data_IF_272338014882
#
_entry.id   IF_272338014882
#
_cell.length_a   1.000
_cell.length_b   1.000
_cell.length_c   1.000
_cell.angle_alpha   90.00
_cell.angle_beta   90.00
_cell.angle_gamma   90.00
#
_symmetry.space_group_name_H-M   'P 1'
#
loop_
_entity.id
_entity.type
_entity.pdbx_description
1 polymer ?
#
# COMPACT_ATOMS: atom_id res chain seq x y z
N UNK A 1 21.89 -51.85 46.81
CA UNK A 1 20.95 -50.99 46.99
C UNK A 1 20.94 -50.16 45.79
N UNK A 2 20.22 -50.59 44.37
CA UNK A 2 20.80 -49.50 43.64
C UNK A 2 19.63 -48.07 43.08
N UNK A 3 20.33 -46.81 43.16
CA UNK A 3 19.36 -45.82 42.80
C UNK A 3 18.93 -45.59 41.35
N UNK A 4 18.05 -45.46 41.07
CA UNK A 4 17.56 -45.27 39.71
C UNK A 4 17.66 -43.58 39.27
N UNK A 5 18.26 -43.16 38.20
CA UNK A 5 18.57 -41.93 37.85
C UNK A 5 17.55 -41.73 36.94
N UNK A 6 16.83 -40.65 37.28
CA UNK A 6 15.40 -40.10 36.52
C UNK A 6 16.34 -38.93 35.54
N UNK A 7 15.84 -38.98 34.08
CA UNK A 7 16.17 -38.32 33.29
C UNK A 7 15.34 -37.77 32.90
N UNK A 8 15.45 -36.41 33.34
CA UNK A 8 13.77 -35.08 32.85
C UNK A 8 14.69 -34.76 31.71
N UNK A 9 13.73 -35.36 30.91
CA UNK A 9 13.50 -34.91 28.58
C UNK A 9 13.23 -33.51 29.12
N UNK A 10 13.93 -32.28 28.60
CA UNK A 10 12.87 -31.13 28.29
C UNK A 10 13.00 -30.74 27.22
N UNK A 11 11.19 -31.27 27.02
CA UNK A 11 11.11 -30.56 25.56
C UNK A 11 11.13 -28.89 25.01
N UNK A 12 12.14 -28.77 24.33
CA UNK A 12 11.93 -27.31 23.74
C UNK A 12 10.93 -27.03 22.91
N UNK A 13 9.97 -26.61 23.51
CA UNK A 13 8.63 -26.25 21.80
C UNK A 13 9.14 -25.21 21.32
N UNK A 14 10.33 -25.15 20.38
CA UNK A 14 10.23 -24.15 19.23
C UNK A 14 8.76 -23.72 18.48
N UNK A 15 8.48 -22.44 19.47
CA UNK A 15 7.56 -22.08 18.88
C UNK A 15 7.63 -20.59 17.40
N UNK A 16 7.02 -21.69 16.29
CA UNK A 16 7.49 -20.57 14.99
C UNK A 16 6.53 -19.37 15.03
N UNK A 17 6.75 -18.26 15.42
CA UNK A 17 5.98 -17.56 15.33
C UNK A 17 6.15 -16.79 13.49
N UNK A 18 5.11 -17.42 12.47
CA UNK A 18 4.92 -16.97 11.59
C UNK A 18 5.08 -15.23 11.44
N UNK A 19 5.89 -14.93 11.54
CA UNK A 19 5.75 -13.10 11.03
C UNK A 19 5.03 -12.95 9.87
N UNK A 20 4.23 -12.10 10.34
CA UNK A 20 3.01 -12.09 9.38
C UNK A 20 4.02 -10.55 8.91
N UNK A 21 3.68 -10.31 7.25
CA UNK A 21 4.05 -9.85 6.49
C UNK A 21 3.45 -8.63 6.55
N UNK A 22 3.57 -7.71 7.26
CA UNK A 22 2.82 -6.44 7.54
C UNK A 22 3.26 -5.67 6.35
N UNK A 23 2.36 -4.61 5.45
CA UNK A 23 3.24 -3.55 4.90
C UNK A 23 3.55 -2.68 6.01
N UNK A 24 4.76 -2.41 5.24
CA UNK A 24 6.23 -1.45 6.52
C UNK A 24 5.53 0.04 5.95
N UNK A 25 4.87 1.10 6.47
CA UNK A 25 4.54 1.60 6.87
C UNK A 25 6.06 2.60 7.31
N UNK A 26 6.79 3.80 6.61
CA UNK A 26 7.97 4.39 7.87
C UNK A 26 7.08 5.80 7.09
N UNK A 27 7.86 6.86 7.75
CA UNK A 27 7.40 8.23 7.57
C UNK A 27 8.36 9.44 8.34
N UNK A 28 9.45 9.66 7.23
CA UNK A 28 10.95 10.44 8.54
C UNK A 28 10.95 11.83 7.63
N UNK A 29 11.09 12.29 8.18
CA UNK A 29 11.56 14.31 7.99
C UNK A 29 12.46 14.22 7.82
N UNK A 30 13.10 14.42 6.57
CA UNK A 30 14.67 14.62 5.94
C UNK A 30 15.12 16.44 6.12
N UNK A 31 16.16 16.53 5.83
CA UNK A 31 16.80 17.47 4.82
C UNK A 31 17.36 17.46 3.61
N UNK A 32 16.82 18.34 3.03
CA UNK A 32 17.37 17.89 1.41
C UNK A 32 17.80 19.26 1.08
N UNK A 33 19.64 19.21 0.81
CA UNK A 33 20.57 20.65 0.43
C UNK A 33 19.86 21.44 -0.39
N UNK A 34 19.12 21.60 -1.47
CA UNK A 34 18.60 22.66 -2.64
C UNK A 34 16.95 22.38 -2.02
N UNK A 35 15.97 21.98 -1.05
CA UNK A 35 14.46 21.84 -1.30
C UNK A 35 14.40 22.18 -0.13
N UNK A 36 15.01 21.91 0.59
CA UNK A 36 14.37 22.51 2.29
C UNK A 36 14.07 20.86 2.93
N UNK A 37 13.29 21.24 4.20
CA UNK A 37 12.50 20.14 4.54
C UNK A 37 11.67 19.22 3.78
N UNK A 38 11.72 18.04 3.93
CA UNK A 38 10.86 17.04 2.98
C UNK A 38 10.29 15.94 4.06
N UNK A 39 9.29 15.83 3.73
CA UNK A 39 8.82 14.30 4.08
C UNK A 39 8.71 13.26 3.43
N UNK A 40 9.42 12.40 3.74
CA UNK A 40 9.52 11.36 3.37
C UNK A 40 8.18 10.02 3.69
N UNK A 41 7.60 9.67 3.25
CA UNK A 41 6.54 8.17 3.49
C UNK A 41 7.42 6.98 2.87
N UNK A 42 7.21 5.45 3.07
CA UNK A 42 7.35 4.58 2.40
C UNK A 42 6.52 3.47 2.75
N UNK A 43 5.29 3.13 1.55
CA UNK A 43 4.68 1.61 1.96
C UNK A 43 5.46 0.62 0.98
N UNK A 44 5.06 -0.57 1.49
CA UNK A 44 6.26 -1.33 1.15
C UNK A 44 5.00 -3.05 1.50
N UNK A 45 5.78 -3.86 0.73
CA UNK A 45 4.49 -5.19 0.65
C UNK A 45 3.08 -5.16 0.55
N UNK A 46 3.01 -5.65 1.61
CA UNK A 46 0.96 -6.38 1.50
C UNK A 46 0.17 -5.29 1.97
N UNK A 47 -0.50 -4.35 1.74
CA UNK A 47 -1.34 -3.57 2.08
C UNK A 47 -2.53 -3.96 3.37
N UNK A 48 -2.45 -3.67 4.31
CA UNK A 48 -3.16 -4.68 5.27
C UNK A 48 -4.10 -3.38 6.13
N UNK A 49 -5.09 -3.92 6.94
CA UNK A 49 -5.79 -3.20 7.94
C UNK A 49 -4.89 -2.72 8.95
N UNK A 50 -4.81 -1.41 9.35
CA UNK A 50 -4.02 -0.72 10.24
C UNK A 50 -2.79 0.23 9.34
N UNK A 51 -2.63 0.15 8.59
CA UNK A 51 -1.56 0.69 7.54
C UNK A 51 -1.85 2.28 7.60
N UNK A 52 -3.22 2.57 7.33
CA UNK A 52 -4.46 4.05 7.42
C UNK A 52 -3.30 4.17 8.79
N UNK A 53 -3.68 3.76 9.74
CA UNK A 53 -3.65 4.46 11.14
C UNK A 53 -1.82 4.64 11.37
N UNK A 54 -1.20 3.66 10.85
CA UNK A 54 0.32 3.75 10.61
C UNK A 54 1.00 5.21 10.10
N UNK A 55 0.13 5.21 9.13
CA UNK A 55 0.91 6.50 7.99
C UNK A 55 0.22 7.43 8.71
N UNK A 56 -0.92 7.81 9.62
CA UNK A 56 -1.31 8.61 10.21
C UNK A 56 -0.89 9.53 11.19
N UNK A 57 -0.10 8.20 12.47
CA UNK A 57 0.80 8.14 13.62
C UNK A 57 1.93 8.84 12.85
N UNK A 58 2.26 8.03 11.93
CA UNK A 58 3.58 8.68 11.98
C UNK A 58 3.63 10.44 10.65
N UNK A 59 2.34 10.64 10.26
CA UNK A 59 2.73 12.00 9.56
C UNK A 59 2.55 12.68 11.04
N UNK A 60 1.69 12.68 12.08
CA UNK A 60 1.61 13.36 13.68
C UNK A 60 2.82 13.39 14.23
N UNK A 61 3.63 12.46 14.58
CA UNK A 61 4.99 12.41 14.99
C UNK A 61 5.97 12.96 14.42
N UNK A 62 5.64 13.65 12.85
CA UNK A 62 6.72 14.63 12.34
C UNK A 62 5.34 15.98 11.84
N UNK A 63 5.09 16.71 12.71
CA UNK A 63 4.61 18.05 12.62
C UNK A 63 5.51 19.34 11.53
N UNK A 64 5.18 20.23 10.86
CA UNK A 64 6.10 21.06 10.69
C UNK A 64 5.11 21.58 9.37
N UNK A 65 6.25 21.84 8.68
CA UNK A 65 5.99 22.46 7.16
C UNK A 65 7.10 22.09 6.14
N UNK A 66 6.20 20.98 5.45
CA UNK A 66 7.56 20.72 4.62
C UNK A 66 7.33 21.30 2.96
N UNK A 67 8.85 21.53 2.50
CA UNK A 67 8.34 22.04 0.69
C UNK A 67 8.32 20.87 -0.09
N UNK A 68 8.58 19.70 0.62
CA UNK A 68 7.78 19.07 -0.07
C UNK A 68 7.28 17.56 0.81
N UNK A 69 6.52 16.94 0.18
CA UNK A 69 6.27 15.52 0.45
C UNK A 69 5.97 14.44 -0.26
N UNK A 70 6.43 13.51 0.00
CA UNK A 70 6.81 12.21 -1.52
C UNK A 70 6.97 10.94 -0.88
N UNK A 71 5.92 9.90 -0.72
CA UNK A 71 5.66 8.71 -0.88
C UNK A 71 6.38 7.94 -1.82
N UNK A 72 6.97 6.79 -1.12
CA UNK A 72 7.59 5.97 -1.93
C UNK A 72 6.61 4.34 -2.22
N UNK A 73 6.72 4.00 -3.56
CA UNK A 73 5.39 3.09 -3.02
C UNK A 73 6.88 1.56 -3.65
N UNK A 74 6.38 0.65 -2.85
CA UNK A 74 7.07 -0.17 -3.63
C UNK A 74 6.10 -1.52 -2.71
N UNK A 75 5.09 -1.95 -3.38
CA UNK A 75 4.02 -2.55 -2.79
C UNK A 75 3.13 -3.84 -4.04
N UNK A 76 2.79 -4.92 -3.66
CA UNK A 76 2.30 -5.69 -4.50
C UNK A 76 0.64 -5.64 -4.37
N UNK A 77 0.11 -4.98 -3.82
CA UNK A 77 -1.21 -4.25 -3.26
C UNK A 77 -1.69 -4.96 -2.18
N UNK A 78 -3.15 -5.45 -1.88
CA UNK A 78 -3.19 -6.20 -0.83
C UNK A 78 -5.03 -5.43 -0.18
N UNK A 79 -5.28 -5.23 0.69
CA UNK A 79 -6.34 -4.44 0.51
C UNK A 79 -6.76 -2.62 -0.04
N UNK A 80 -7.78 -3.41 -0.27
CA UNK A 80 -8.22 -2.49 -1.76
C UNK A 80 -9.20 -1.00 -0.56
N UNK A 81 -9.76 -1.58 0.14
CA UNK A 81 -10.47 -0.66 1.00
C UNK A 81 -9.20 0.00 1.97
N UNK A 82 -8.23 -0.34 2.77
CA UNK A 82 -7.37 0.77 3.01
C UNK A 82 -6.23 1.01 2.56
N UNK A 83 -6.28 0.73 1.34
CA UNK A 83 -5.65 1.27 0.04
C UNK A 83 -6.21 2.47 -0.11
N UNK A 84 -7.86 2.54 -0.69
CA UNK A 84 -8.48 3.66 -0.55
C UNK A 84 -8.05 4.78 0.56
N UNK A 85 -8.15 4.42 1.82
CA UNK A 85 -8.53 5.03 2.93
C UNK A 85 -7.20 5.78 2.54
N UNK A 86 -5.66 5.16 2.73
CA UNK A 86 -4.40 5.67 2.53
C UNK A 86 -4.60 6.61 1.39
N UNK A 87 -4.72 6.38 0.27
CA UNK A 87 -5.09 7.11 -1.08
C UNK A 87 -5.51 8.43 -0.09
N UNK A 88 -6.54 8.90 -0.15
CA UNK A 88 -7.29 9.93 0.45
C UNK A 88 -6.47 11.11 1.69
N UNK A 89 -5.87 9.90 2.35
CA UNK A 89 -5.26 10.63 3.79
C UNK A 89 -3.90 11.38 2.42
N UNK A 90 -3.22 10.96 2.19
CA UNK A 90 -2.36 11.12 0.85
C UNK A 90 -2.45 12.10 0.19
N UNK A 91 -3.96 12.34 -0.26
CA UNK A 91 -4.37 13.20 -1.56
C UNK A 91 -4.67 14.67 -0.63
N UNK A 92 -5.10 14.59 0.49
CA UNK A 92 -5.58 15.25 1.51
C UNK A 92 -4.39 16.23 1.84
N UNK A 93 -2.90 15.38 2.41
CA UNK A 93 -2.19 16.00 3.14
C UNK A 93 -1.07 16.22 2.23
N UNK A 94 -1.30 16.26 0.66
CA UNK A 94 0.05 16.86 -0.34
C UNK A 94 0.52 15.81 -0.57
N UNK A 95 0.49 14.50 -0.48
CA UNK A 95 2.12 13.83 -1.64
C UNK A 95 1.79 13.71 -2.84
N UNK A 96 3.15 13.79 -3.14
CA UNK A 96 3.41 13.78 -4.35
C UNK A 96 3.93 11.90 -4.43
N UNK A 97 3.69 11.11 -5.44
CA UNK A 97 3.70 9.55 -5.34
C UNK A 97 5.20 9.30 -6.26
N UNK A 98 5.63 8.69 -5.67
CA UNK A 98 7.24 7.69 -6.46
C UNK A 98 6.99 6.14 -6.56
N UNK A 99 7.08 5.46 -7.46
CA UNK A 99 7.60 4.17 -8.09
C UNK A 99 8.91 4.48 -8.15
N UNK A 100 9.98 3.74 -7.18
CA UNK A 100 11.05 3.78 -7.68
C UNK A 100 11.65 2.75 -8.76
N UNK A 101 13.10 3.15 -9.34
CA UNK A 101 13.23 2.03 -10.14
C UNK A 101 13.03 0.36 -10.01
N UNK A 102 13.21 0.34 -8.94
CA UNK A 102 13.48 -1.17 -8.26
C UNK A 102 12.16 -1.47 -7.82
N UNK A 103 10.90 -0.59 -7.59
CA UNK A 103 9.79 -0.54 -7.13
C UNK A 103 8.91 -1.16 -8.07
N UNK A 104 8.04 -1.70 -7.25
CA UNK A 104 6.34 -2.25 -8.22
C UNK A 104 5.40 -2.03 -7.72
N UNK A 105 4.22 -1.21 -7.96
CA UNK A 105 3.03 -1.07 -7.48
C UNK A 105 1.93 -1.89 -8.52
N UNK A 106 1.35 -2.86 -7.43
CA UNK A 106 0.35 -3.77 -7.83
C UNK A 106 -0.49 -3.72 -7.27
N UNK A 107 -1.62 -4.52 -8.38
CA UNK A 107 -2.90 -3.95 -7.78
C UNK A 107 -3.56 -3.08 -7.06
N UNK A 108 -4.14 -3.20 -5.83
CA UNK A 108 -4.59 -1.79 -4.43
C UNK A 108 -3.29 -0.84 -4.48
N UNK A 109 -2.13 -1.51 -4.75
CA UNK A 109 -1.13 -0.10 -5.14
C UNK A 109 -1.49 1.34 -5.72
N UNK A 110 -2.25 0.58 -6.88
CA UNK A 110 -2.88 1.34 -7.51
C UNK A 110 -3.70 2.55 -7.32
N UNK A 111 -4.11 2.66 -6.26
CA UNK A 111 -5.12 3.94 -5.54
C UNK A 111 -4.13 4.32 -4.94
N UNK A 112 -3.30 3.58 -4.12
CA UNK A 112 -2.56 4.84 -3.46
C UNK A 112 -1.58 5.87 -4.87
N UNK A 113 -0.83 5.52 -6.14
CA UNK A 113 -0.33 6.19 -7.22
C UNK A 113 -1.49 6.63 -7.66
N UNK A 114 -2.88 6.60 -7.40
CA UNK A 114 -3.56 7.31 -8.37
C UNK A 114 -4.10 8.83 -7.37
N UNK A 115 -3.60 8.73 -5.88
CA UNK A 115 -4.01 9.90 -5.22
C UNK A 115 -2.93 11.01 -5.40
N UNK A 116 -1.45 10.50 -5.57
CA UNK A 116 -0.73 10.98 -5.71
C UNK A 116 -1.20 12.81 -6.48
N UNK A 117 -0.38 14.32 -5.83
CA UNK A 117 -0.58 15.01 -6.73
C UNK A 117 0.39 15.69 -7.77
N UNK A 118 1.44 15.06 -7.68
CA UNK A 118 2.16 14.35 -8.65
C UNK A 118 2.89 12.91 -8.86
N UNK A 119 3.25 12.27 -10.21
CA UNK A 119 2.82 11.24 -10.07
C UNK A 119 4.33 10.78 -10.64
N UNK A 120 5.24 10.02 -10.36
CA UNK A 120 6.32 9.50 -11.21
C UNK A 120 6.54 8.17 -11.22
N UNK A 121 6.44 7.06 -12.08
CA UNK A 121 6.87 5.76 -12.23
C UNK A 121 8.26 5.80 -12.91
N UNK A 122 9.08 4.95 -12.23
CA UNK A 122 10.28 4.80 -12.87
C UNK A 122 10.68 3.11 -12.53
N UNK A 123 9.52 2.65 -12.03
CA UNK A 123 9.66 1.03 -11.16
C UNK A 123 8.46 0.26 -12.39
N UNK A 124 7.54 -0.68 -12.02
CA UNK A 124 6.46 -1.56 -12.79
C UNK A 124 5.63 -1.20 -11.71
N UNK A 125 4.42 -0.69 -13.13
CA UNK A 125 2.52 -0.60 -12.68
C UNK A 125 2.38 -1.92 -13.22
N UNK A 126 1.34 -2.84 -12.35
CA UNK A 126 0.70 -4.14 -12.51
C UNK A 126 -0.75 -3.58 -12.48
N UNK A 127 -1.35 -3.88 -12.86
CA UNK A 127 -2.70 -4.44 -12.76
C UNK A 127 -3.37 -5.39 -13.09
N UNK A 128 -4.18 -5.84 -12.13
CA UNK A 128 -4.81 -7.25 -11.87
C UNK A 128 -6.41 -6.45 -11.12
N UNK A 129 -7.49 -7.19 -10.95
CA UNK A 129 -8.46 -7.02 -10.20
C UNK A 129 -8.00 -7.00 -8.53
N UNK A 130 -8.32 -6.46 -7.51
CA UNK A 130 -7.50 -6.73 -5.92
C UNK A 130 -7.95 -7.98 -6.00
N UNK A 131 -7.04 -9.07 -4.73
CA UNK A 131 -7.32 -10.32 -4.53
C UNK A 131 -7.55 -9.83 -2.59
N UNK A 132 -8.54 -10.81 -2.13
CA UNK A 132 -8.49 -10.80 -1.34
C UNK A 132 -8.49 -12.29 -0.96
N UNK A 133 -7.33 -12.60 0.11
CA UNK A 133 -7.63 -13.47 0.73
C UNK A 133 -8.45 -14.79 1.49
N UNK A 134 -9.20 -13.64 1.84
CA UNK A 134 -10.31 -14.08 2.91
C UNK A 134 -11.55 -14.37 1.76
N UNK A 135 -11.36 -14.56 0.29
CA UNK A 135 -12.22 -14.26 -0.37
C UNK A 135 -13.04 -12.79 -0.71
N UNK A 136 -14.56 -12.93 -1.66
CA UNK A 136 -15.59 -11.78 -0.92
C UNK A 136 -15.81 -11.58 0.03
N UNK A 137 -15.66 -12.17 1.36
CA UNK A 137 -15.96 -11.79 2.59
C UNK A 137 -15.93 -10.32 3.23
N UNK A 138 -14.39 -9.88 2.82
CA UNK A 138 -13.49 -8.83 3.02
C UNK A 138 -14.37 -7.54 2.05
N UNK A 139 -14.96 -7.93 1.24
CA UNK A 139 -15.69 -7.32 0.43
C UNK A 139 -17.24 -6.68 0.82
N UNK A 140 -17.79 -7.96 1.33
CA UNK A 140 -19.14 -7.78 2.40
C UNK A 140 -18.78 -7.23 3.79
N UNK A 141 -17.70 -7.67 4.26
CA UNK A 141 -17.53 -6.46 6.00
C UNK A 141 -17.13 -5.41 5.41
N UNK A 142 -16.37 -4.74 4.30
CA UNK A 142 -16.50 -3.34 4.04
C UNK A 142 -17.69 -3.08 3.97
N UNK A 143 -18.36 -3.87 3.16
CA UNK A 143 -20.09 -2.80 3.02
C UNK A 143 -20.63 -2.80 4.47
N UNK A 144 -20.69 -4.09 5.38
CA UNK A 144 -21.63 -3.76 6.82
C UNK A 144 -20.56 -2.75 7.26
N UNK A 145 -19.44 -2.41 6.94
CA UNK A 145 -18.83 -1.09 8.02
C UNK A 145 -18.91 0.20 7.52
N UNK A 146 -20.40 0.30 6.65
CA UNK A 146 -20.36 1.75 5.74
C UNK A 146 -19.74 1.85 5.10
N UNK A 147 -18.58 1.36 4.89
CA UNK A 147 -17.47 1.81 3.67
C UNK A 147 -18.08 1.86 2.05
N UNK A 148 -18.38 3.17 1.81
CA UNK A 148 -18.56 2.91 0.00
C UNK A 148 -17.40 2.09 -0.53
N UNK A 149 -17.30 1.03 -0.70
CA UNK A 149 -16.67 -0.13 -2.13
C UNK A 149 -16.62 0.64 -3.41
N UNK A 150 -16.60 1.53 -3.68
CA UNK A 150 -16.68 1.67 -5.51
C UNK A 150 -15.26 2.37 -6.23
N UNK A 151 -14.40 1.24 -6.32
CA UNK A 151 -13.35 1.51 -6.97
C UNK A 151 -13.45 2.86 -8.44
N UNK A 152 -14.35 3.08 -9.25
CA UNK A 152 -14.39 3.79 -10.09
C UNK A 152 -14.86 5.30 -9.28
N UNK A 153 -15.50 5.41 -8.17
CA UNK A 153 -15.73 6.51 -7.81
C UNK A 153 -15.08 7.03 -7.11
N UNK A 154 -13.70 6.02 -6.31
CA UNK A 154 -12.28 6.66 -5.92
C UNK A 154 -11.42 7.40 -6.94
N UNK A 155 -11.59 6.32 -8.20
CA UNK A 155 -10.70 7.21 -9.40
C UNK A 155 -11.18 8.56 -9.75
N UNK A 156 -12.40 8.70 -9.79
CA UNK A 156 -13.44 9.70 -9.98
C UNK A 156 -12.71 11.04 -8.85
N UNK A 157 -12.82 11.00 -8.07
CA UNK A 157 -12.44 11.63 -6.90
C UNK A 157 -11.05 11.87 -6.98
N UNK A 158 -9.76 11.00 -7.67
CA UNK A 158 -8.88 11.30 -7.85
C UNK A 158 -8.34 12.24 -9.39
N UNK A 159 -9.27 12.28 -10.21
CA UNK A 159 -8.70 12.94 -11.08
C UNK A 159 -8.48 11.37 -12.01
N UNK A 160 -8.83 10.60 -12.10
CA UNK A 160 -8.07 9.28 -12.67
C UNK A 160 -9.74 9.21 -13.60
N UNK A 161 -9.22 8.52 -14.99
CA UNK A 161 -10.37 7.82 -15.53
C UNK A 161 -11.13 6.94 -14.97
N UNK A 162 -12.36 6.92 -15.02
CA UNK A 162 -13.04 5.23 -14.11
C UNK A 162 -12.75 4.04 -14.83
N UNK A 163 -12.23 3.91 -15.68
CA UNK A 163 -12.29 2.88 -17.11
C UNK A 163 -10.97 1.92 -16.26
N UNK A 164 -9.92 2.70 -15.85
CA UNK A 164 -9.13 2.04 -14.87
C UNK A 164 -9.76 0.89 -14.17
N UNK A 165 -10.84 1.42 -13.28
CA UNK A 165 -11.33 0.49 -12.49
C UNK A 165 -11.99 -0.73 -13.19
N UNK A 166 -12.54 -0.84 -14.53
CA UNK A 166 -12.82 -1.45 -15.29
C UNK A 166 -11.69 -2.44 -15.60
N UNK A 167 -10.80 -2.03 -16.04
CA UNK A 167 -9.90 -2.43 -16.98
C UNK A 167 -9.08 -3.40 -15.94
N UNK A 168 -8.71 -2.76 -14.45
CA UNK A 168 -8.39 -3.51 -13.53
C UNK A 168 -9.66 -5.08 -13.12
N UNK A 169 -11.09 -4.87 -13.30
CA UNK A 169 -11.29 -6.03 -13.07
C UNK A 169 -11.52 -6.73 -14.08
N UNK A 170 -10.87 -6.67 -14.99
CA UNK A 170 -11.00 -7.76 -16.38
C UNK A 170 -9.66 -8.45 -15.88
N UNK A 171 -8.91 -8.41 -15.10
CA UNK A 171 -7.80 -9.08 -15.37
C UNK A 171 -7.35 -10.01 -14.15
N UNK A 172 -7.53 -11.53 -14.17
CA UNK A 172 -7.30 -12.01 -13.26
C UNK A 172 -6.06 -11.41 -12.23
N UNK A 173 -6.16 -12.19 -10.61
CA UNK A 173 -5.41 -11.34 -9.58
C UNK A 173 -3.74 -12.71 -10.17
N UNK A 174 -3.96 -13.36 -10.78
CA UNK A 174 -2.96 -14.26 -11.05
C UNK A 174 -1.92 -14.04 -12.64
N UNK A 175 -2.74 -13.20 -13.23
CA UNK A 175 -2.39 -12.46 -14.82
C UNK A 175 -1.80 -11.30 -14.42
N UNK A 176 -0.87 -10.99 -14.08
CA UNK A 176 -1.05 -8.89 -13.82
C UNK A 176 -0.38 -8.93 -15.24
N UNK A 177 -1.06 -7.72 -15.15
CA UNK A 177 -0.22 -6.95 -17.16
C UNK A 177 0.58 -5.91 -15.95
N UNK A 178 1.63 -5.73 -16.76
CA UNK A 178 2.35 -4.61 -16.21
C UNK A 178 2.08 -3.43 -17.47
N UNK A 179 2.07 -2.01 -16.86
CA UNK A 179 1.48 -1.07 -18.13
C UNK A 179 3.10 -0.23 -18.30
N UNK A 180 2.56 -0.11 -20.14
CA UNK A 180 3.51 0.72 -20.59
C UNK A 180 3.27 1.99 -20.48
N UNK A 181 4.76 2.94 -20.43
CA UNK A 181 4.37 4.00 -20.32
C UNK A 181 3.24 5.13 -20.93
N UNK A 182 2.94 4.72 -22.01
CA UNK A 182 1.94 5.16 -22.99
C UNK A 182 0.56 5.03 -22.41
N UNK A 183 0.61 3.75 -21.77
CA UNK A 183 -0.96 3.05 -20.48
C UNK A 183 -0.84 4.08 -19.50
N UNK A 184 0.37 4.34 -18.70
CA UNK A 184 0.57 5.29 -17.57
C UNK A 184 0.21 6.51 -17.83
N UNK A 185 0.86 7.56 -18.75
CA UNK A 185 0.25 8.31 -19.73
C UNK A 185 -1.61 8.28 -19.79
N UNK A 186 -1.94 7.68 -20.73
CA UNK A 186 -3.78 7.22 -20.87
C UNK A 186 -4.50 7.03 -19.56
N UNK A 187 -3.66 6.78 -18.71
CA UNK A 187 -4.72 6.63 -17.43
C UNK A 187 -4.70 7.74 -16.16
N UNK A 188 -3.17 8.80 -16.44
CA UNK A 188 -3.12 9.66 -15.89
C UNK A 188 -2.37 9.50 -14.51
N UNK A 189 -1.51 8.11 -14.59
CA UNK A 189 -0.54 7.67 -13.03
C UNK A 189 0.91 8.20 -13.72
N UNK A 190 1.12 9.10 -14.25
CA UNK A 190 2.21 9.89 -14.47
C UNK A 190 2.31 11.14 -14.28
#
# INVERSE_FOLDING_TARGET
>A
MRKPHLHAAILCAAAFYAAATQAKVEVEAAQQHNLGPVLAAKISEDIVPGDYEALLNGLRANPGKFARKIVLLDSIGGSAPEAMRIGRLLRETGFDVLVPTDGVCQGSCIYLLAAGHKKSVRGHVGLHRPYFPSGDSALAQAAHQGQRYSPAAYFREMNIPARLAEDMQRIEPHRMRVLSAEELAGYGLE
#
